data_IF_907735292164
#
_entry.id   IF_907735292164
#
_cell.length_a   1.000
_cell.length_b   1.000
_cell.length_c   1.000
_cell.angle_alpha   90.00
_cell.angle_beta   90.00
_cell.angle_gamma   90.00
#
_symmetry.space_group_name_H-M   'P 1'
#
loop_
_entity.id
_entity.type
_entity.pdbx_description
1 polymer ?
#
# COMPACT_ATOMS: atom_id res chain seq x y z
N UNK A 1 -6.90 -15.34 -15.75
CA UNK A 1 -5.22 -15.46 -15.96
C UNK A 1 -4.65 -15.62 -14.67
N UNK A 2 -3.97 -16.25 -14.32
CA UNK A 2 -2.72 -16.07 -12.39
C UNK A 2 -2.11 -15.03 -12.48
N UNK A 3 -2.24 -14.42 -11.50
CA UNK A 3 -1.61 -13.04 -11.39
C UNK A 3 0.29 -13.32 -12.07
N UNK A 4 0.70 -12.31 -12.12
CA UNK A 4 2.62 -12.73 -12.34
C UNK A 4 3.03 -12.20 -11.19
N UNK A 5 4.15 -12.72 -11.48
CA UNK A 5 5.05 -13.03 -9.89
C UNK A 5 6.94 -12.45 -10.16
N UNK A 6 7.60 -11.47 -9.46
CA UNK A 6 8.70 -11.81 -9.69
C UNK A 6 9.85 -12.27 -8.67
N UNK A 7 10.45 -12.94 -8.62
CA UNK A 7 11.44 -14.36 -7.94
C UNK A 7 12.71 -14.00 -8.22
N UNK A 8 13.83 -14.63 -7.08
CA UNK A 8 14.79 -15.16 -6.64
C UNK A 8 15.27 -16.34 -6.78
N UNK A 9 14.72 -17.41 -7.63
CA UNK A 9 14.32 -19.07 -7.86
C UNK A 9 15.24 -20.19 -7.20
N UNK A 10 16.69 -20.06 -8.14
CA UNK A 10 17.94 -20.79 -7.72
C UNK A 10 18.80 -20.18 -8.43
N UNK A 11 20.24 -20.36 -8.33
CA UNK A 11 21.25 -20.28 -9.48
C UNK A 11 21.14 -21.50 -9.96
N UNK A 12 22.49 -21.39 -11.02
CA UNK A 12 22.64 -21.89 -12.26
C UNK A 12 23.14 -23.14 -11.94
N UNK A 13 23.34 -23.50 -10.82
CA UNK A 13 23.97 -24.95 -10.43
C UNK A 13 23.45 -25.43 -9.21
N UNK A 14 22.38 -24.38 -8.41
CA UNK A 14 21.79 -24.80 -7.43
C UNK A 14 21.67 -23.25 -6.48
N UNK A 15 22.06 -23.67 -5.14
CA UNK A 15 21.68 -22.83 -4.53
C UNK A 15 22.97 -21.59 -3.96
N UNK A 16 24.18 -22.31 -3.96
CA UNK A 16 25.49 -22.00 -3.46
C UNK A 16 26.65 -22.30 -4.47
N UNK A 17 27.48 -21.38 -4.47
CA UNK A 17 29.02 -21.07 -5.28
C UNK A 17 28.50 -20.79 -6.78
N UNK A 18 27.48 -20.31 -6.67
CA UNK A 18 27.22 -19.17 -8.34
C UNK A 18 28.12 -18.58 -8.93
N UNK A 19 28.37 -18.05 -9.98
CA UNK A 19 28.87 -16.95 -10.59
C UNK A 19 28.22 -15.53 -10.42
N UNK A 20 28.67 -14.59 -9.81
CA UNK A 20 27.90 -13.09 -10.02
C UNK A 20 27.12 -12.44 -11.46
N UNK A 21 25.84 -11.90 -11.19
CA UNK A 21 25.10 -11.47 -11.94
C UNK A 21 24.31 -13.02 -12.93
N UNK A 22 23.22 -12.46 -13.18
CA UNK A 22 21.96 -13.22 -13.98
C UNK A 22 22.44 -13.55 -15.23
N UNK A 23 22.95 -14.90 -15.28
CA UNK A 23 23.89 -15.75 -16.45
C UNK A 23 22.87 -16.43 -17.40
N UNK A 24 22.26 -16.32 -16.73
CA UNK A 24 21.24 -18.01 -17.29
C UNK A 24 19.67 -17.27 -18.10
N UNK A 25 19.34 -15.88 -17.08
CA UNK A 25 17.96 -15.22 -16.67
C UNK A 25 16.90 -16.19 -16.12
N UNK A 26 17.53 -17.40 -15.02
CA UNK A 26 16.49 -18.29 -14.40
C UNK A 26 16.63 -17.98 -13.00
N UNK A 27 17.81 -16.84 -12.93
CA UNK A 27 17.93 -16.87 -11.43
C UNK A 27 17.15 -16.08 -10.99
N UNK A 28 17.36 -15.08 -11.25
CA UNK A 28 16.09 -13.56 -11.35
C UNK A 28 15.24 -13.76 -12.18
N UNK A 29 13.74 -13.80 -12.62
CA UNK A 29 12.80 -14.11 -13.47
C UNK A 29 11.35 -13.77 -13.16
N UNK A 30 10.60 -13.59 -13.99
CA UNK A 30 8.96 -13.74 -13.97
C UNK A 30 8.54 -14.93 -14.00
N UNK A 31 7.44 -15.12 -12.99
CA UNK A 31 6.70 -16.27 -13.57
C UNK A 31 5.02 -15.70 -12.94
N UNK A 32 4.19 -17.41 -13.34
CA UNK A 32 2.97 -16.87 -12.96
C UNK A 32 2.79 -17.49 -11.41
N UNK A 33 1.67 -16.99 -10.71
CA UNK A 33 1.12 -17.53 -9.67
C UNK A 33 1.68 -19.06 -9.56
N UNK A 34 1.48 -19.91 -8.59
CA UNK A 34 1.87 -21.15 -8.08
C UNK A 34 1.53 -21.43 -7.04
N UNK A 35 0.85 -22.61 -6.73
CA UNK A 35 0.36 -22.68 -5.12
C UNK A 35 2.06 -23.64 -4.55
N UNK A 36 2.36 -22.43 -4.04
CA UNK A 36 3.95 -22.85 -2.64
C UNK A 36 4.08 -23.07 -1.95
N UNK A 37 2.97 -23.78 -1.09
CA UNK A 37 2.92 -23.78 0.23
C UNK A 37 2.83 -23.25 0.92
N UNK A 38 2.23 -21.59 0.68
CA UNK A 38 2.43 -20.31 1.20
C UNK A 38 1.98 -20.40 2.83
N UNK A 39 2.75 -19.60 3.80
CA UNK A 39 2.61 -19.69 5.13
C UNK A 39 2.33 -18.64 5.12
N UNK A 40 2.93 -17.08 5.08
CA UNK A 40 1.84 -15.66 5.00
C UNK A 40 2.19 -15.20 3.87
N UNK A 41 1.18 -13.75 3.70
CA UNK A 41 1.34 -13.16 2.58
C UNK A 41 1.71 -11.50 3.36
N UNK A 42 2.44 -10.92 3.05
CA UNK A 42 3.37 -9.38 3.76
C UNK A 42 2.66 -8.23 2.73
N UNK A 43 1.62 -7.85 3.35
CA UNK A 43 1.16 -6.70 1.95
C UNK A 43 1.45 -5.53 3.02
N UNK A 44 1.74 -4.48 2.36
CA UNK A 44 2.14 -3.03 2.73
C UNK A 44 0.81 -2.49 3.12
N UNK A 45 1.02 -1.81 3.74
CA UNK A 45 -0.22 -0.90 4.25
C UNK A 45 -0.35 0.65 3.40
N UNK A 46 0.54 0.96 2.87
CA UNK A 46 0.96 2.09 1.98
C UNK A 46 0.63 1.54 0.84
N UNK A 47 -0.10 1.44 -0.36
CA UNK A 47 -0.49 0.90 -1.68
C UNK A 47 0.66 1.75 -2.12
N UNK A 48 1.22 3.21 -2.16
CA UNK A 48 2.23 3.51 -3.01
C UNK A 48 3.87 2.73 -2.85
N UNK A 49 3.52 2.52 -2.01
CA UNK A 49 4.89 1.90 -0.89
C UNK A 49 4.75 0.08 -1.85
N UNK A 50 3.73 -0.35 -1.78
CA UNK A 50 3.67 -1.86 -2.61
C UNK A 50 3.68 -1.46 -4.31
N UNK A 51 3.61 -0.21 -4.61
CA UNK A 51 3.66 -0.27 -6.16
C UNK A 51 5.12 0.48 -6.64
N UNK A 52 6.24 1.18 -5.73
CA UNK A 52 7.19 1.57 -5.56
C UNK A 52 8.02 -0.02 -5.76
N UNK A 53 7.83 -1.35 -4.79
CA UNK A 53 8.45 -2.18 -4.57
C UNK A 53 8.27 -2.94 -5.53
N UNK A 54 7.05 -3.27 -6.22
CA UNK A 54 6.53 -3.93 -7.43
C UNK A 54 7.66 -3.39 -8.61
N UNK A 55 7.74 -2.15 -8.89
CA UNK A 55 8.67 -1.39 -9.61
C UNK A 55 10.25 -1.70 -9.47
N UNK A 56 10.61 -1.66 -8.39
CA UNK A 56 11.78 -1.94 -7.81
C UNK A 56 12.10 -3.67 -8.21
N UNK A 57 11.33 -4.81 -7.96
CA UNK A 57 11.40 -6.03 -8.02
C UNK A 57 11.47 -6.11 -9.87
N UNK A 58 10.30 -5.55 -10.83
CA UNK A 58 10.55 -5.89 -11.76
C UNK A 58 11.77 -5.22 -12.59
N UNK A 59 12.64 -3.86 -12.02
CA UNK A 59 13.95 -3.70 -12.26
C UNK A 59 15.15 -4.27 -11.96
N UNK A 60 14.79 -4.74 -10.96
CA UNK A 60 15.76 -5.88 -10.04
C UNK A 60 15.67 -7.46 -11.20
N UNK A 61 14.65 -7.59 -11.08
CA UNK A 61 14.40 -9.28 -12.70
C UNK A 61 15.15 -9.01 -13.77
N UNK A 62 14.80 -7.33 -13.84
CA UNK A 62 15.46 -7.42 -15.44
C UNK A 62 17.24 -6.67 -15.31
N UNK A 63 17.74 -6.43 -14.45
CA UNK A 63 19.10 -6.12 -14.02
C UNK A 63 19.76 -7.32 -14.54
N UNK A 64 20.34 -7.96 -15.45
CA UNK A 64 21.87 -9.09 -15.69
C UNK A 64 22.84 -8.76 -14.66
N UNK A 65 23.06 -8.11 -14.05
CA UNK A 65 23.71 -7.37 -13.16
C UNK A 65 23.81 -8.74 -11.68
N UNK A 66 22.25 -8.67 -11.46
CA UNK A 66 22.01 -9.24 -10.07
C UNK A 66 21.48 -10.64 -10.00
N UNK A 67 22.25 -11.52 -9.93
CA UNK A 67 22.15 -13.17 -10.03
C UNK A 67 21.61 -13.94 -8.38
N UNK A 68 21.78 -14.66 -8.55
CA UNK A 68 20.98 -15.88 -7.32
C UNK A 68 22.52 -16.32 -6.83
N UNK A 69 22.77 -16.39 -5.04
CA UNK A 69 23.45 -17.02 -4.25
C UNK A 69 23.32 -16.94 -3.16
N UNK A 70 23.30 -18.07 -2.54
CA UNK A 70 23.28 -17.56 -0.58
C UNK A 70 24.31 -17.39 -0.24
N UNK A 71 25.50 -17.82 -0.70
CA UNK A 71 26.85 -17.24 -0.29
C UNK A 71 27.19 -16.06 0.13
N UNK A 72 26.81 -15.48 -1.64
CA UNK A 72 26.80 -14.35 -1.66
C UNK A 72 25.78 -13.33 -1.42
N UNK A 73 24.88 -13.81 -0.57
CA UNK A 73 23.54 -12.78 -1.24
C UNK A 73 23.58 -11.59 -0.55
N UNK A 74 24.40 -11.00 0.34
CA UNK A 74 24.40 -9.59 0.55
C UNK A 74 25.19 -8.98 -0.18
N UNK A 75 25.51 -9.28 -1.19
CA UNK A 75 26.57 -8.37 -2.24
C UNK A 75 25.87 -7.51 -3.11
N UNK A 76 24.11 -8.09 -3.14
CA UNK A 76 23.26 -7.10 -3.90
C UNK A 76 23.29 -5.42 -3.28
N UNK A 77 22.74 -6.02 -1.58
CA UNK A 77 22.65 -4.48 -0.69
C UNK A 77 23.64 -4.13 -0.91
N UNK A 78 24.95 -4.31 -0.97
CA UNK A 78 26.45 -3.47 -0.81
C UNK A 78 25.95 -2.33 -1.98
N UNK A 79 25.46 -2.88 -3.27
CA UNK A 79 25.55 -2.33 -4.42
C UNK A 79 24.56 -1.72 -4.22
N UNK A 80 23.15 -2.15 -3.75
CA UNK A 80 22.14 -1.58 -3.94
C UNK A 80 22.40 0.33 -3.38
N UNK A 81 23.04 0.11 -2.35
CA UNK A 81 23.07 0.88 -1.10
C UNK A 81 24.43 2.00 -1.89
N UNK A 82 24.67 1.92 -2.70
CA UNK A 82 25.82 2.67 -3.28
C UNK A 82 24.68 3.46 -4.08
N UNK A 83 23.99 3.25 -4.89
CA UNK A 83 22.92 3.23 -5.80
C UNK A 83 22.11 3.90 -5.23
N UNK A 84 21.62 4.24 -4.03
CA UNK A 84 20.45 4.66 -3.51
C UNK A 84 18.91 3.64 -3.41
N UNK A 85 19.61 2.24 -3.29
CA UNK A 85 18.78 1.36 -3.61
C UNK A 85 17.66 1.42 -5.09
N UNK A 86 18.43 1.72 -6.21
CA UNK A 86 17.53 1.94 -7.70
C UNK A 86 18.32 1.02 -8.32
N UNK A 87 17.95 -0.32 -8.33
CA UNK A 87 18.19 -1.72 -8.69
C UNK A 87 18.85 -1.90 -10.04
N UNK A 88 17.98 -0.71 -10.87
CA UNK A 88 18.40 -0.37 -12.35
C UNK A 88 19.64 -0.03 -12.57
N UNK A 89 20.62 0.75 -11.57
CA UNK A 89 21.33 1.04 -11.44
C UNK A 89 22.78 0.56 -10.91
N UNK A 90 22.23 -0.75 -10.48
CA UNK A 90 23.80 -1.70 -10.29
C UNK A 90 24.36 -1.93 -11.68
N UNK A 91 25.45 -1.77 -11.35
CA UNK A 91 26.28 -2.01 -12.76
C UNK A 91 27.07 -2.94 -12.91
N UNK A 92 27.67 -3.57 -11.63
CA UNK A 92 28.11 -4.72 -11.43
C UNK A 92 28.04 -5.68 -10.94
N UNK A 93 28.34 -7.35 -11.29
CA UNK A 93 28.02 -8.27 -11.30
C UNK A 93 27.84 -8.51 -9.96
N UNK A 94 26.48 -9.01 -8.95
CA UNK A 94 26.03 -9.19 -8.02
C UNK A 94 24.83 -9.96 -7.59
N UNK A 95 25.39 -10.89 -6.06
CA UNK A 95 24.30 -11.74 -5.88
C UNK A 95 23.48 -11.49 -4.95
N UNK A 96 21.85 -12.08 -4.64
CA UNK A 96 20.88 -11.83 -3.88
C UNK A 96 20.65 -13.56 -3.77
N UNK A 97 19.52 -13.66 -2.74
CA UNK A 97 18.89 -14.74 -1.88
C UNK A 97 17.18 -14.34 -2.52
N UNK A 98 16.40 -14.75 -2.43
CA UNK A 98 14.93 -14.96 -2.44
C UNK A 98 14.34 -14.05 -1.84
N UNK A 99 14.65 -13.63 0.02
CA UNK A 99 14.82 -13.33 1.03
C UNK A 99 15.59 -11.93 1.27
N UNK A 100 16.77 -11.90 0.39
CA UNK A 100 17.76 -10.79 0.02
C UNK A 100 17.22 -9.77 -0.39
N UNK A 101 16.62 -10.55 -2.07
CA UNK A 101 15.64 -9.75 -2.96
C UNK A 101 14.95 -8.68 -2.55
N UNK A 102 13.61 -9.72 -1.62
CA UNK A 102 12.50 -8.69 -1.68
C UNK A 102 12.74 -8.15 -0.97
N UNK A 103 13.71 -8.09 0.28
CA UNK A 103 14.18 -7.00 1.30
C UNK A 103 14.97 -5.50 0.35
N UNK A 104 15.44 -5.80 -0.64
CA UNK A 104 15.95 -4.58 -1.40
C UNK A 104 15.07 -4.15 -2.00
N UNK A 105 13.89 -4.64 -2.39
CA UNK A 105 12.78 -4.35 -3.29
C UNK A 105 11.67 -3.11 -2.01
N UNK A 106 11.29 -3.88 -0.80
CA UNK A 106 10.83 -2.97 -0.19
C UNK A 106 12.00 -1.66 0.65
N UNK A 107 13.21 -1.67 0.26
CA UNK A 107 13.71 -0.42 0.45
C UNK A 107 14.02 0.70 -0.46
N UNK A 108 13.83 -0.44 -1.70
CA UNK A 108 14.14 0.81 -2.73
C UNK A 108 12.39 1.22 -2.72
N UNK A 109 11.76 0.76 -2.06
CA UNK A 109 9.93 1.47 -1.68
C UNK A 109 9.99 2.43 -0.25
N UNK A 110 10.96 2.95 -0.13
CA UNK A 110 11.25 3.60 1.51
C UNK A 110 11.24 2.89 2.47
N UNK A 111 11.12 1.65 2.84
CA UNK A 111 10.82 1.01 3.95
C UNK A 111 12.56 1.10 4.74
N UNK A 112 12.61 2.39 5.19
CA UNK A 112 14.10 2.66 6.01
C UNK A 112 14.49 1.85 7.09
N UNK A 113 13.29 0.99 7.65
CA UNK A 113 13.40 0.61 8.88
C UNK A 113 13.86 -1.02 8.42
N UNK A 114 13.95 -1.42 7.33
CA UNK A 114 14.75 -2.69 7.29
C UNK A 114 16.32 -2.25 6.88
N UNK A 115 16.43 -1.17 6.82
CA UNK A 115 17.86 -0.58 6.76
C UNK A 115 18.26 -0.95 8.20
N UNK A 116 17.91 -0.16 9.27
CA UNK A 116 18.40 -0.58 10.40
C UNK A 116 18.53 -1.94 10.48
N UNK A 117 17.47 -2.77 10.46
CA UNK A 117 17.10 -4.27 10.71
C UNK A 117 18.27 -5.42 10.34
N UNK A 118 19.12 -4.97 8.55
CA UNK A 118 19.69 -5.34 8.25
C UNK A 118 21.33 -4.71 9.38
N UNK A 119 21.52 -3.64 9.34
CA UNK A 119 22.44 -3.12 10.29
C UNK A 119 22.77 -3.89 11.42
N UNK A 120 21.76 -4.24 12.18
CA UNK A 120 21.51 -4.63 13.39
C UNK A 120 22.08 -6.01 13.72
N UNK A 121 21.89 -6.75 12.15
CA UNK A 121 21.62 -8.10 11.92
C UNK A 121 23.68 -8.65 11.32
N UNK A 122 23.85 -7.51 10.97
CA UNK A 122 24.97 -7.47 9.99
C UNK A 122 24.92 -8.80 8.00
N UNK A 123 23.31 -8.78 8.05
CA UNK A 123 22.40 -10.10 7.06
C UNK A 123 21.34 -9.09 6.92
N UNK A 124 21.11 -9.53 5.71
CA UNK A 124 19.26 -9.34 5.68
C UNK A 124 18.71 -10.68 5.77
N UNK A 125 17.15 -10.16 6.39
CA UNK A 125 16.62 -11.44 6.71
C UNK A 125 16.05 -12.31 5.59
N UNK A 126 16.65 -13.61 6.29
CA UNK A 126 15.80 -14.85 6.04
C UNK A 126 14.12 -14.84 5.85
N UNK A 127 14.14 -16.02 4.89
CA UNK A 127 12.98 -16.49 4.43
C UNK A 127 11.76 -16.68 5.83
N UNK A 128 12.50 -17.36 6.53
CA UNK A 128 11.82 -17.91 7.99
C UNK A 128 11.37 -16.59 8.82
N UNK A 129 12.38 -15.68 9.18
CA UNK A 129 12.45 -14.47 9.98
C UNK A 129 11.53 -13.27 9.07
N UNK A 130 11.14 -13.47 7.94
CA UNK A 130 10.48 -12.18 6.84
C UNK A 130 8.91 -11.75 7.60
N UNK A 131 8.44 -13.07 8.29
CA UNK A 131 7.01 -12.75 8.57
C UNK A 131 7.04 -12.24 10.25
N UNK A 132 8.21 -11.81 10.76
CA UNK A 132 8.34 -11.50 11.65
C UNK A 132 9.13 -9.91 11.15
N UNK A 133 9.90 -9.45 10.78
CA UNK A 133 10.71 -8.68 11.00
C UNK A 133 10.01 -7.31 10.00
N UNK A 134 9.00 -8.20 8.92
CA UNK A 134 8.87 -6.74 7.91
C UNK A 134 7.49 -6.39 8.67
N UNK A 135 6.43 -6.99 9.20
CA UNK A 135 5.35 -6.51 9.91
C UNK A 135 5.80 -5.23 11.43
N UNK A 136 7.05 -5.89 11.59
CA UNK A 136 8.11 -5.01 13.26
C UNK A 136 8.06 -3.83 12.61
N UNK A 137 7.92 -3.25 11.52
CA UNK A 137 8.48 -1.68 11.03
C UNK A 137 7.21 -1.04 10.60
N UNK A 138 6.00 -1.87 10.90
CA UNK A 138 5.18 -1.25 10.96
C UNK A 138 4.39 -0.96 9.67
N UNK A 139 5.03 -1.56 8.61
CA UNK A 139 4.55 -0.69 7.24
C UNK A 139 3.95 -1.53 6.66
N UNK A 140 4.16 -3.06 6.97
CA UNK A 140 3.51 -3.92 6.75
C UNK A 140 2.15 -4.75 7.32
N UNK A 141 1.29 -5.33 6.88
CA UNK A 141 0.39 -6.15 7.45
C UNK A 141 0.62 -7.78 7.14
N UNK A 142 -0.10 -8.48 7.89
CA UNK A 142 0.81 -10.14 8.04
C UNK A 142 -0.63 -10.81 7.81
N UNK A 143 -0.98 -11.58 6.46
CA UNK A 143 -2.12 -12.28 6.21
C UNK A 143 -1.74 -13.13 6.29
N UNK A 144 -2.40 -14.57 7.11
CA UNK A 144 -2.55 -15.59 7.12
C UNK A 144 -3.85 -15.90 6.57
N UNK A 145 -4.67 -15.95 6.30
CA UNK A 145 -6.25 -15.97 5.59
C UNK A 145 -5.65 -17.35 4.76
N UNK A 146 -6.61 -18.49 4.68
CA UNK A 146 -6.06 -19.34 3.59
C UNK A 146 -6.74 -19.02 1.85
N UNK A 147 -7.61 -17.73 2.11
CA UNK A 147 -7.93 -17.46 0.66
C UNK A 147 -6.56 -16.95 -0.06
N UNK A 148 -6.07 -15.82 0.96
CA UNK A 148 -4.18 -15.05 0.39
C UNK A 148 -3.46 -16.24 0.18
N UNK A 149 -3.57 -17.58 0.95
CA UNK A 149 -2.24 -18.46 0.36
C UNK A 149 -2.87 -19.31 -0.83
N UNK A 150 -3.69 -19.86 -0.82
CA UNK A 150 -4.18 -20.83 -1.57
C UNK A 150 -5.04 -20.19 -3.25
N UNK A 151 -4.92 -19.08 -3.31
CA UNK A 151 -5.69 -18.03 -4.20
C UNK A 151 -4.72 -17.18 -4.75
N UNK A 152 -4.81 -16.90 -5.98
CA UNK A 152 -3.91 -15.54 -6.41
C UNK A 152 -4.91 -14.58 -6.23
N UNK A 153 -6.83 -14.60 -6.42
CA UNK A 153 -7.54 -14.26 -7.29
C UNK A 153 -7.86 -12.67 -5.76
N UNK A 154 -7.01 -13.17 -4.86
CA UNK A 154 -6.78 -11.63 -3.54
C UNK A 154 -5.74 -11.31 -3.27
N UNK A 155 -4.81 -11.99 -3.98
CA UNK A 155 -3.62 -11.19 -4.25
C UNK A 155 -3.05 -9.71 -4.65
N UNK A 156 -2.66 -8.81 -4.20
CA UNK A 156 -2.11 -7.30 -4.82
C UNK A 156 -1.11 -7.38 -5.28
N UNK A 157 -0.78 -6.47 -5.79
CA UNK A 157 0.26 -6.10 -6.63
C UNK A 157 1.57 -5.38 -5.59
N UNK A 158 2.40 -5.96 -5.37
CA UNK A 158 3.28 -5.49 -4.27
C UNK A 158 3.32 -6.52 -3.22
N UNK A 159 2.38 -7.43 -3.06
CA UNK A 159 2.21 -8.01 -1.83
C UNK A 159 3.29 -8.97 -2.26
N UNK A 160 4.20 -9.55 -0.93
CA UNK A 160 5.23 -10.89 -0.44
C UNK A 160 4.80 -12.05 -0.48
N UNK A 161 4.55 -13.00 -1.15
CA UNK A 161 4.45 -14.17 -0.54
C UNK A 161 5.51 -15.01 0.50
N UNK A 162 5.53 -15.51 1.64
CA UNK A 162 6.29 -16.31 2.13
C UNK A 162 6.06 -17.59 2.71
N UNK A 163 7.33 -18.44 1.89
CA UNK A 163 6.70 -20.37 2.18
C UNK A 163 8.37 -20.32 3.40
N UNK A 164 8.47 -21.62 3.73
CA UNK A 164 9.49 -22.11 4.45
C UNK A 164 10.64 -21.73 4.00
N UNK A 165 11.02 -21.91 2.66
CA UNK A 165 11.97 -22.01 2.00
C UNK A 165 12.08 -20.72 0.70
N UNK A 166 11.03 -20.11 0.19
CA UNK A 166 11.15 -19.16 -0.80
C UNK A 166 10.24 -18.06 -0.38
N UNK A 167 10.63 -16.82 -1.17
CA UNK A 167 9.62 -16.05 -1.08
C UNK A 167 9.84 -15.17 -2.38
N UNK A 168 8.25 -14.34 -2.75
CA UNK A 168 8.19 -14.02 -4.49
C UNK A 168 7.67 -12.69 -3.77
N UNK A 169 7.33 -11.72 -4.99
CA UNK A 169 6.83 -10.55 -5.29
C UNK A 169 5.68 -10.66 -6.14
N UNK A 170 4.57 -10.69 -5.64
CA UNK A 170 3.10 -10.42 -6.56
C UNK A 170 3.45 -8.90 -7.88
N UNK A 171 2.83 -8.83 -8.57
CA UNK A 171 3.37 -8.05 -9.70
C UNK A 171 2.04 -7.76 -10.30
N UNK A 172 0.79 -8.08 -10.28
CA UNK A 172 -0.29 -7.88 -11.06
C UNK A 172 -1.19 -8.27 -9.50
N UNK A 173 -2.52 -7.39 -9.47
CA UNK A 173 -4.07 -7.73 -8.84
C UNK A 173 -4.38 -8.89 -9.36
N UNK A 174 -4.95 -9.34 -8.43
CA UNK A 174 -6.15 -10.61 -8.43
C UNK A 174 -7.20 -10.57 -8.72
N UNK A 175 -8.10 -10.92 -9.45
CA UNK A 175 -9.29 -10.50 -10.12
C UNK A 175 -10.38 -10.06 -9.37
N UNK A 176 -10.18 -10.43 -7.41
CA UNK A 176 -10.92 -10.36 -6.23
C UNK A 176 -10.47 -9.01 -5.57
N UNK A 177 -9.74 -7.98 -6.13
CA UNK A 177 -9.15 -6.91 -5.37
C UNK A 177 -10.00 -6.07 -5.79
N UNK A 178 -10.53 -5.85 -7.04
CA UNK A 178 -11.26 -4.67 -7.18
C UNK A 178 -12.91 -4.74 -6.71
N UNK A 179 -13.05 -5.43 -5.81
CA UNK A 179 -14.43 -6.12 -5.21
C UNK A 179 -14.50 -5.37 -3.38
N UNK A 180 -13.33 -5.15 -3.16
CA UNK A 180 -12.94 -4.50 -1.62
C UNK A 180 -13.22 -3.31 -1.36
N UNK A 181 -13.16 -2.46 -2.77
CA UNK A 181 -13.67 -1.13 -2.48
C UNK A 181 -15.37 -0.63 -3.60
N UNK A 182 -16.38 -1.58 -3.18
CA UNK A 182 -17.88 -1.53 -3.84
C UNK A 182 -18.32 0.00 -3.39
N UNK A 183 -19.09 0.64 -4.31
CA UNK A 183 -20.10 1.45 -3.85
C UNK A 183 -20.39 1.50 -2.01
N UNK A 184 -21.20 0.41 -1.81
CA UNK A 184 -21.11 -0.01 -0.46
C UNK A 184 -19.97 0.17 0.65
N UNK A 185 -19.00 0.17 0.42
CA UNK A 185 -18.03 0.45 1.15
C UNK A 185 -17.91 1.78 1.13
N UNK A 186 -17.43 2.67 -0.08
CA UNK A 186 -17.50 3.85 -0.19
C UNK A 186 -18.81 4.76 0.51
N UNK A 187 -19.70 3.88 0.63
CA UNK A 187 -21.64 4.87 0.72
C UNK A 187 -21.09 4.69 2.58
N UNK A 188 -21.01 3.67 3.08
CA UNK A 188 -20.14 3.51 4.30
C UNK A 188 -19.69 4.80 4.83
N UNK A 189 -18.10 4.39 4.63
CA UNK A 189 -16.94 5.78 4.49
C UNK A 189 -17.73 6.81 4.56
N UNK A 190 -18.18 7.56 3.53
CA UNK A 190 -18.51 8.61 3.47
C UNK A 190 -20.11 9.31 4.14
N UNK A 191 -20.58 8.30 4.82
CA UNK A 191 -21.81 8.64 5.77
C UNK A 191 -20.40 8.83 7.44
N UNK A 192 -19.75 8.19 7.29
CA UNK A 192 -18.87 8.18 8.72
C UNK A 192 -18.61 9.54 8.66
N UNK A 193 -17.62 9.84 7.71
CA UNK A 193 -16.65 10.90 7.19
C UNK A 193 -18.09 12.68 7.39
N UNK A 194 -19.16 12.20 6.73
CA UNK A 194 -20.61 13.21 7.18
C UNK A 194 -20.94 13.01 8.36
N UNK A 195 -20.69 12.28 9.37
CA UNK A 195 -21.48 12.62 10.84
C UNK A 195 -20.43 13.20 11.41
N UNK A 196 -18.91 13.20 11.27
CA UNK A 196 -17.90 13.79 11.75
C UNK A 196 -18.09 15.59 11.28
N UNK A 197 -18.76 15.86 10.25
CA UNK A 197 -18.84 17.19 9.74
C UNK A 197 -20.13 17.25 9.91
N UNK A 198 -21.06 17.44 10.73
CA UNK A 198 -22.18 17.36 10.84
C UNK A 198 -22.76 17.41 12.65
N UNK A 199 -21.75 18.63 13.08
CA UNK A 199 -21.30 19.27 14.11
C UNK A 199 -21.50 20.80 13.97
N UNK A 200 -21.94 21.34 15.06
CA UNK A 200 -21.50 23.10 14.82
C UNK A 200 -19.92 23.17 15.39
N UNK A 201 -19.02 22.88 14.75
CA UNK A 201 -17.82 23.34 14.68
C UNK A 201 -17.63 24.07 13.52
N UNK A 202 -16.69 25.73 13.87
CA UNK A 202 -17.31 26.49 12.88
C UNK A 202 -15.91 27.65 13.26
N UNK A 203 -15.17 28.50 12.32
CA UNK A 203 -14.29 29.50 12.87
C UNK A 203 -14.81 30.68 13.11
N UNK A 204 -15.06 31.71 13.30
CA UNK A 204 -15.58 33.00 13.89
C UNK A 204 -15.56 33.93 12.72
N UNK A 205 -14.87 33.74 11.91
CA UNK A 205 -15.23 34.50 10.72
C UNK A 205 -16.53 35.05 10.00
N UNK A 206 -17.48 33.79 10.24
CA UNK A 206 -18.91 33.06 9.56
C UNK A 206 -19.69 33.73 10.83
N UNK A 207 -19.32 33.88 11.63
CA UNK A 207 -20.45 34.27 12.83
C UNK A 207 -21.43 35.32 12.89
N UNK A 208 -20.98 36.63 12.32
CA UNK A 208 -22.23 37.24 12.08
C UNK A 208 -23.29 37.31 11.02
N UNK A 209 -22.64 36.33 9.50
CA UNK A 209 -23.15 35.52 8.76
C UNK A 209 -24.69 34.68 9.14
N UNK A 210 -23.66 34.01 9.92
CA UNK A 210 -24.45 32.80 10.39
C UNK A 210 -25.32 32.98 11.46
N UNK A 211 -25.39 34.09 12.70
CA UNK A 211 -26.22 34.78 13.21
C UNK A 211 -27.47 35.26 12.45
N UNK A 212 -27.17 35.80 11.55
CA UNK A 212 -28.20 36.81 10.76
C UNK A 212 -29.31 35.77 9.82
N UNK A 213 -27.99 34.47 9.69
CA UNK A 213 -29.24 33.63 8.53
C UNK A 213 -30.20 33.09 9.45
N UNK A 214 -29.72 32.30 10.96
CA UNK A 214 -30.34 32.07 11.92
C UNK A 214 -31.60 32.95 12.22
N UNK A 215 -31.43 33.88 12.71
CA UNK A 215 -32.82 35.12 12.99
C UNK A 215 -33.47 35.74 12.16
N UNK A 216 -33.13 35.42 10.62
CA UNK A 216 -34.00 35.39 9.25
C UNK A 216 -34.53 34.50 8.33
N UNK A 217 -34.42 32.97 9.31
CA UNK A 217 -34.89 32.02 9.07
C UNK A 217 -34.92 31.30 7.71
N UNK A 218 -33.00 31.88 7.46
CA UNK A 218 -32.76 31.05 6.11
C UNK A 218 -32.15 29.88 6.05
N UNK A 219 -31.42 29.95 6.99
CA UNK A 219 -31.04 28.52 7.16
C UNK A 219 -31.75 27.78 8.73
N UNK A 220 -32.32 26.38 8.45
CA UNK A 220 -32.93 25.33 9.02
C UNK A 220 -31.82 24.38 9.81
N UNK A 221 -31.96 24.52 11.02
CA UNK A 221 -30.80 22.97 11.67
C UNK A 221 -31.58 21.91 11.46
N UNK A 222 -31.01 20.61 11.33
CA UNK A 222 -31.64 19.09 11.22
C UNK A 222 -31.58 19.20 12.93
N UNK A 223 -31.72 17.38 13.33
CA UNK A 223 -31.92 16.70 14.40
C UNK A 223 -31.18 17.85 15.66
N UNK A 224 -31.59 17.96 16.81
CA UNK A 224 -30.88 18.26 18.06
C UNK A 224 -29.61 17.65 18.18
N UNK A 225 -28.66 18.80 18.74
CA UNK A 225 -27.34 17.87 19.60
C UNK A 225 -27.42 16.87 20.97
N UNK A 226 -26.91 16.01 21.35
CA UNK A 226 -27.26 15.56 22.70
C UNK A 226 -28.05 16.20 23.73
N UNK A 227 -27.18 17.16 23.71
CA UNK A 227 -27.56 18.92 25.13
C UNK A 227 -28.89 19.10 24.74
N UNK A 228 -29.61 19.08 23.21
CA UNK A 228 -30.66 19.66 23.12
C UNK A 228 -30.50 21.27 22.42
N UNK A 229 -29.34 21.85 21.91
CA UNK A 229 -29.09 22.63 21.53
C UNK A 229 -29.45 22.48 19.72
N UNK A 230 -29.86 23.50 19.30
CA UNK A 230 -29.90 23.60 17.65
C UNK A 230 -28.84 23.04 16.89
N UNK A 231 -28.65 21.82 16.16
CA UNK A 231 -27.49 21.45 15.25
C UNK A 231 -27.85 21.65 13.72
N UNK A 232 -26.76 22.73 13.14
CA UNK A 232 -27.27 23.44 12.21
C UNK A 232 -25.92 23.03 11.10
N UNK A 233 -24.98 21.76 11.51
CA UNK A 233 -24.38 21.36 10.82
C UNK A 233 -23.17 21.79 9.73
N UNK A 234 -22.82 23.02 10.61
CA UNK A 234 -21.85 24.38 9.67
C UNK A 234 -21.04 23.76 8.76
N UNK A 235 -20.07 22.52 8.65
CA UNK A 235 -18.88 22.35 7.93
C UNK A 235 -19.52 20.84 7.05
N UNK A 236 -21.05 20.71 6.96
CA UNK A 236 -21.35 19.58 6.26
C UNK A 236 -21.63 20.08 4.96
N UNK A 237 -21.51 19.13 4.11
CA UNK A 237 -21.68 19.46 2.59
C UNK A 237 -23.42 19.88 2.02
N UNK A 238 -22.88 21.35 1.28
CA UNK A 238 -24.55 22.03 0.41
C UNK A 238 -25.01 20.74 -0.30
N UNK A 239 -26.05 20.20 -0.53
CA UNK A 239 -26.29 20.03 -1.76
C UNK A 239 -26.93 21.14 -2.60
N UNK A 240 -26.82 20.70 -4.16
CA UNK A 240 -27.63 21.85 -5.31
C UNK A 240 -29.38 21.73 -5.15
N UNK A 241 -29.78 20.97 -4.30
CA UNK A 241 -31.50 21.01 -4.09
C UNK A 241 -31.55 22.43 -2.53
N UNK A 242 -30.77 22.50 -1.56
CA UNK A 242 -30.18 22.63 -0.56
C UNK A 242 -29.88 24.50 -1.07
N UNK A 243 -29.15 24.44 -2.31
CA UNK A 243 -28.66 25.54 -2.72
C UNK A 243 -29.87 26.62 -3.47
N UNK A 244 -30.65 25.58 -4.03
CA UNK A 244 -31.68 26.44 -4.86
C UNK A 244 -33.18 26.81 -4.11
N UNK A 245 -32.77 26.61 -2.94
CA UNK A 245 -33.87 26.60 -1.99
C UNK A 245 -33.76 27.62 -0.92
N UNK A 246 -32.60 27.77 -0.95
CA UNK A 246 -31.79 29.31 -0.34
C UNK A 246 -31.94 30.17 -1.02
N UNK A 247 -31.34 30.27 -2.62
CA UNK A 247 -31.83 31.03 -3.34
C UNK A 247 -33.61 31.54 -3.82
N UNK A 248 -34.00 30.61 -3.63
CA UNK A 248 -35.79 30.94 -3.94
C UNK A 248 -36.16 31.80 -2.68
N UNK A 249 -36.15 31.40 -1.45
CA UNK A 249 -36.68 31.73 -0.15
C UNK A 249 -35.73 33.73 0.14
N UNK A 250 -34.38 33.84 0.05
CA UNK A 250 -33.56 34.90 -0.88
C UNK A 250 -34.64 35.82 -1.45
N UNK A 251 -34.66 35.56 -2.61
CA UNK A 251 -35.46 36.33 -3.77
C UNK A 251 -36.75 36.67 -2.94
N UNK A 252 -37.61 35.33 -2.23
CA UNK A 252 -39.11 36.03 -2.06
C UNK A 252 -38.79 36.92 -1.08
N UNK A 253 -37.91 36.58 0.42
CA UNK A 253 -37.93 37.64 1.08
C UNK A 253 -36.99 39.13 0.43
N UNK A 254 -36.68 39.30 -0.21
CA UNK A 254 -36.29 40.71 -1.42
C UNK A 254 -37.04 41.14 -2.06
N UNK A 255 -38.76 40.40 -2.07
CA UNK A 255 -39.34 40.64 -3.16
C UNK A 255 -39.12 40.56 -4.83
N UNK A 256 -38.05 39.89 -5.19
CA UNK A 256 -37.56 40.15 -6.46
C UNK A 256 -38.57 38.94 -7.16
N UNK A 257 -39.28 37.59 -6.59
CA UNK A 257 -40.25 36.99 -6.76
C UNK A 257 -41.76 37.06 -5.31
#
# INVERSE_FOLDING_TARGET
MSVRIGQASLGETGAHGQKPGNQTGRELNFAYWYSGSWLGVLRFKDRRKAELAAQACEAGVGNKNIGYDQDGRNTAYVAAEAVDFILSKIAKPVETDCSAFMMLCAISAGVDALKETYRKQGNSCTTYCMMRCFPATGEFELLTDRKHLTSDAYLRRGDILVSSGHTVMVLENGEKEDDDMDKATFTELFREMRKDLQDNDCSDWSEAARQWAVNNGIVQGGAPLPDGSANFMWQDMMTREQLVTVLYRFAQKLGMI
#
